data_IF_927687189311
#
_entry.id   IF_927687189311
#
_cell.length_a   1.000
_cell.length_b   1.000
_cell.length_c   1.000
_cell.angle_alpha   90.00
_cell.angle_beta   90.00
_cell.angle_gamma   90.00
#
_symmetry.space_group_name_H-M   'P 1'
#
loop_
_entity.id
_entity.type
_entity.pdbx_description
1 polymer ?
#
# COMPACT_ATOMS: atom_id res chain seq x y z
N UNK A 1 -23.52 26.66 13.09
CA UNK A 1 -22.41 26.53 13.10
C UNK A 1 -21.82 24.96 12.42
N UNK A 2 -21.81 24.68 11.28
CA UNK A 2 -21.44 23.33 11.05
C UNK A 2 -20.04 22.69 11.23
N UNK A 3 -20.47 21.57 12.07
CA UNK A 3 -19.22 21.34 12.82
C UNK A 3 -18.56 20.32 11.82
N UNK A 4 -17.77 21.18 11.29
CA UNK A 4 -16.86 20.05 10.50
C UNK A 4 -15.89 18.82 10.97
N UNK A 5 -16.03 17.69 10.56
CA UNK A 5 -15.62 16.88 11.80
C UNK A 5 -13.74 16.53 10.97
N UNK A 6 -13.34 16.65 12.35
CA UNK A 6 -11.50 16.56 12.29
C UNK A 6 -11.04 15.40 11.77
N UNK A 7 -9.73 15.12 11.05
CA UNK A 7 -9.56 13.71 11.12
C UNK A 7 -7.71 13.77 11.45
N UNK A 8 -7.40 15.14 12.11
CA UNK A 8 -5.82 14.64 12.41
C UNK A 8 -5.80 13.75 13.81
N UNK A 9 -6.60 12.83 14.51
CA UNK A 9 -5.75 11.87 14.86
C UNK A 9 -5.72 10.74 13.91
N UNK A 10 -5.76 10.62 12.70
CA UNK A 10 -5.46 10.09 11.63
C UNK A 10 -4.00 10.07 10.99
N UNK A 11 -3.97 11.34 10.84
CA UNK A 11 -2.71 11.71 10.22
C UNK A 11 -1.87 11.70 11.32
N UNK A 12 -1.86 11.81 12.82
CA UNK A 12 -0.90 11.76 13.63
C UNK A 12 -0.93 10.09 13.84
N UNK A 13 -1.56 9.16 13.33
CA UNK A 13 -1.43 7.59 13.48
C UNK A 13 -0.70 7.39 11.69
N UNK A 14 -0.98 8.08 11.05
CA UNK A 14 -0.25 7.80 10.03
C UNK A 14 1.72 7.83 10.74
N UNK A 15 2.15 8.89 11.11
CA UNK A 15 3.41 9.00 11.49
C UNK A 15 3.76 7.77 11.98
N UNK A 16 2.78 7.70 13.33
CA UNK A 16 3.23 5.99 14.42
C UNK A 16 3.48 5.36 13.08
N UNK A 17 2.14 4.78 12.15
CA UNK A 17 2.01 3.58 11.21
C UNK A 17 3.74 3.41 10.63
N UNK A 18 3.62 4.58 10.17
CA UNK A 18 5.00 4.52 9.42
C UNK A 18 6.33 4.37 10.21
N UNK A 19 6.65 4.71 11.55
CA UNK A 19 7.53 3.65 12.19
C UNK A 19 7.48 2.43 12.10
N UNK A 20 6.35 1.99 12.56
CA UNK A 20 6.11 0.70 12.97
C UNK A 20 6.72 -0.09 11.67
N UNK A 21 6.09 0.23 10.69
CA UNK A 21 6.52 -0.45 8.98
C UNK A 21 8.45 -0.43 9.57
N UNK A 22 8.98 0.63 10.09
CA UNK A 22 10.11 0.51 9.86
C UNK A 22 10.79 -0.42 10.86
N UNK A 23 9.98 -0.49 12.37
CA UNK A 23 10.11 -1.61 12.85
C UNK A 23 9.99 -3.25 12.22
N UNK A 24 9.18 -3.11 11.38
CA UNK A 24 9.06 -4.87 10.53
C UNK A 24 10.07 -4.85 10.02
N UNK A 25 10.91 -3.93 9.58
CA UNK A 25 12.21 -4.14 8.62
C UNK A 25 13.35 -3.98 8.79
N UNK A 26 13.33 -3.95 10.72
CA UNK A 26 14.96 -3.80 11.52
C UNK A 26 14.71 -4.24 12.46
N UNK A 27 14.28 -5.56 12.83
CA UNK A 27 13.44 -6.33 14.58
C UNK A 27 14.12 -5.59 15.39
N UNK A 28 13.67 -4.51 15.93
CA UNK A 28 14.09 -3.59 16.83
C UNK A 28 15.13 -4.65 17.95
N UNK A 29 14.24 -5.63 18.38
CA UNK A 29 14.14 -6.12 19.73
C UNK A 29 15.16 -7.73 19.78
N UNK A 30 15.52 -7.94 18.61
CA UNK A 30 15.95 -9.36 18.27
C UNK A 30 17.10 -9.05 19.30
N UNK A 31 18.00 -7.89 19.18
CA UNK A 31 19.07 -8.45 20.43
C UNK A 31 18.62 -8.38 21.97
N UNK A 32 17.14 -7.92 22.12
CA UNK A 32 16.87 -7.86 23.48
C UNK A 32 16.13 -9.28 23.75
N UNK A 33 15.19 -10.14 22.85
CA UNK A 33 13.84 -11.19 23.26
C UNK A 33 13.57 -11.48 22.23
N UNK A 34 13.72 -12.43 21.71
CA UNK A 34 13.28 -12.96 20.36
C UNK A 34 11.28 -13.24 20.42
N UNK A 35 10.71 -13.38 21.94
CA UNK A 35 9.52 -13.44 22.31
C UNK A 35 9.19 -11.25 22.19
N UNK A 36 9.62 -10.67 22.26
CA UNK A 36 9.69 -8.89 22.66
C UNK A 36 9.53 -8.57 21.24
N UNK A 37 10.57 -9.28 20.38
CA UNK A 37 10.21 -8.65 18.79
C UNK A 37 9.28 -8.99 18.06
N UNK A 38 9.20 -10.48 17.98
CA UNK A 38 8.14 -11.13 17.86
C UNK A 38 6.21 -10.24 18.21
N UNK A 39 6.36 -10.02 19.00
CA UNK A 39 5.44 -9.06 19.88
C UNK A 39 5.79 -7.75 19.00
N UNK A 40 6.40 -6.75 19.13
CA UNK A 40 6.40 -5.86 18.46
C UNK A 40 6.34 -5.96 16.82
N UNK A 41 6.79 -6.97 16.06
CA UNK A 41 6.89 -6.51 14.97
C UNK A 41 6.03 -7.27 14.03
N UNK A 42 5.63 -8.96 14.91
CA UNK A 42 4.01 -9.57 13.91
C UNK A 42 2.87 -9.55 15.36
N UNK A 43 2.95 -8.89 15.92
CA UNK A 43 1.72 -8.32 16.51
C UNK A 43 1.09 -6.54 16.41
N UNK A 44 2.37 -6.05 17.37
CA UNK A 44 1.68 -4.85 17.16
C UNK A 44 1.95 -3.76 15.37
N UNK A 45 2.96 -4.28 15.18
CA UNK A 45 3.61 -3.68 14.09
C UNK A 45 2.23 -4.14 12.54
N UNK A 46 1.39 -5.41 12.95
CA UNK A 46 1.10 -5.37 11.91
C UNK A 46 -0.33 -4.47 11.72
N UNK A 47 -0.88 -4.03 12.64
CA UNK A 47 -1.63 -2.60 12.46
C UNK A 47 -1.55 -1.85 11.57
N UNK A 48 -0.08 -1.23 10.96
CA UNK A 48 0.61 -0.46 10.30
C UNK A 48 -0.54 -0.62 8.56
N UNK A 49 -0.41 -1.78 8.01
CA UNK A 49 -0.75 -1.72 6.40
C UNK A 49 -2.01 -1.68 6.76
N UNK A 50 -2.91 -2.62 7.50
CA UNK A 50 -4.65 -2.88 7.12
C UNK A 50 -4.78 -0.98 7.31
N UNK A 51 -3.89 0.11 8.41
CA UNK A 51 -4.18 1.15 8.27
C UNK A 51 -4.68 1.78 7.58
N UNK A 52 -3.31 2.34 7.00
CA UNK A 52 -3.25 2.54 5.44
C UNK A 52 -4.30 2.22 4.53
N UNK A 53 -4.96 1.21 4.45
CA UNK A 53 -6.08 0.45 3.77
C UNK A 53 -7.36 0.86 3.75
N UNK A 54 -7.46 0.91 5.36
CA UNK A 54 -8.59 1.73 5.92
C UNK A 54 -8.81 3.21 5.54
N UNK A 55 -7.52 3.95 5.69
CA UNK A 55 -7.68 4.96 5.61
C UNK A 55 -8.24 5.72 3.73
N UNK A 56 -7.34 4.57 2.93
CA UNK A 56 -7.41 4.56 1.56
C UNK A 56 -9.31 4.83 1.04
N UNK A 57 -9.73 3.71 1.90
CA UNK A 57 -10.95 3.20 1.72
C UNK A 57 -12.13 3.77 2.30
N UNK A 58 -11.81 5.01 3.25
CA UNK A 58 -12.72 5.70 4.04
C UNK A 58 -12.64 7.05 3.09
N UNK A 59 -11.72 7.77 2.66
CA UNK A 59 -11.44 8.74 1.67
C UNK A 59 -11.26 8.48 0.15
N UNK A 60 -11.18 7.79 -0.12
CA UNK A 60 -10.98 7.18 -2.12
C UNK A 60 -12.12 6.70 -2.40
N UNK A 61 -12.20 5.14 -1.84
CA UNK A 61 -12.88 4.13 -2.00
C UNK A 61 -14.54 4.24 -1.71
N UNK A 62 -14.88 5.38 -0.43
CA UNK A 62 -16.31 5.28 -0.03
C UNK A 62 -17.02 6.29 -1.36
N UNK A 63 -16.09 6.58 -2.45
CA UNK A 63 -16.30 7.79 -3.33
C UNK A 63 -17.26 6.77 -4.36
N UNK A 64 -17.07 5.62 -3.73
CA UNK A 64 -17.64 4.72 -5.11
C UNK A 64 -19.13 4.32 -5.07
N UNK A 65 -19.70 4.31 -3.54
CA UNK A 65 -20.94 4.13 -3.29
C UNK A 65 -21.99 5.14 -3.73
N UNK A 66 -21.56 6.28 -4.15
CA UNK A 66 -22.43 7.76 -4.40
C UNK A 66 -20.99 8.32 -5.96
N UNK A 67 -21.24 7.38 -7.00
CA UNK A 67 -19.95 8.10 -7.91
C UNK A 67 -21.02 9.56 -8.42
N UNK A 68 -20.01 10.38 -8.91
CA UNK A 68 -19.68 11.50 -8.91
C UNK A 68 -18.69 12.20 -9.73
N UNK A 69 -18.80 13.33 -11.09
CA UNK A 69 -17.19 13.26 -11.74
C UNK A 69 -16.10 13.92 -10.71
N UNK A 70 -16.86 14.43 -9.37
CA UNK A 70 -15.74 14.53 -7.84
C UNK A 70 -14.96 13.69 -7.51
N UNK A 71 -16.08 12.74 -7.69
CA UNK A 71 -15.22 11.22 -6.63
C UNK A 71 -14.53 10.50 -8.05
N UNK A 72 -15.05 10.56 -9.03
CA UNK A 72 -14.15 9.93 -10.35
C UNK A 72 -12.46 10.36 -10.36
N UNK A 73 -12.90 11.82 -10.72
CA UNK A 73 -11.53 12.72 -10.41
C UNK A 73 -10.46 12.73 -9.20
N UNK A 74 -11.05 12.19 -7.96
CA UNK A 74 -10.38 11.65 -7.10
C UNK A 74 -9.60 10.51 -7.17
N UNK A 75 -10.56 9.44 -7.34
CA UNK A 75 -10.47 8.37 -8.01
C UNK A 75 -8.38 8.13 -8.52
N UNK A 76 -9.23 8.85 -9.66
CA UNK A 76 -7.64 9.11 -10.68
C UNK A 76 -6.94 9.65 -10.42
N UNK A 77 -6.89 11.30 -9.47
CA UNK A 77 -5.88 11.57 -9.22
C UNK A 77 -4.81 10.38 -8.38
N UNK A 78 -5.94 9.43 -7.53
CA UNK A 78 -5.44 8.95 -6.11
C UNK A 78 -4.01 7.68 -7.43
N UNK A 79 -5.09 7.68 -7.95
CA UNK A 79 -4.34 6.22 -8.93
C UNK A 79 -2.96 6.48 -9.70
N UNK A 80 -3.39 7.99 -10.56
CA UNK A 80 -1.92 8.15 -11.02
C UNK A 80 -1.11 9.08 -9.90
N UNK A 81 -0.96 9.25 -8.42
CA UNK A 81 0.17 9.67 -7.83
C UNK A 81 0.57 8.24 -7.31
N UNK A 82 0.11 7.03 -7.18
CA UNK A 82 0.31 6.05 -6.37
C UNK A 82 0.77 5.30 -7.45
N UNK A 83 0.41 4.99 -8.66
CA UNK A 83 1.19 4.76 -9.83
C UNK A 83 2.76 5.26 -10.13
N UNK A 84 2.51 6.42 -10.14
CA UNK A 84 4.08 7.32 -10.09
C UNK A 84 4.74 7.30 -8.77
N UNK A 85 4.48 7.38 -7.86
CA UNK A 85 4.93 6.67 -6.77
C UNK A 85 5.71 5.15 -6.77
N UNK A 86 4.93 4.42 -7.26
CA UNK A 86 5.24 2.95 -7.26
C UNK A 86 6.53 3.16 -8.46
N UNK A 87 6.60 3.79 -9.49
CA UNK A 87 7.46 3.33 -10.46
C UNK A 87 8.67 4.30 -10.05
N UNK A 88 8.14 5.75 -9.53
CA UNK A 88 9.31 6.09 -8.41
C UNK A 88 9.84 5.25 -8.06
N UNK A 89 9.56 4.26 -6.59
CA UNK A 89 10.34 3.68 -5.88
C UNK A 89 10.82 2.44 -6.58
N UNK A 90 10.62 2.03 -7.75
CA UNK A 90 11.15 1.24 -8.54
C UNK A 90 12.17 1.15 -9.19
N UNK A 91 12.35 2.45 -9.41
CA UNK A 91 13.48 3.10 -10.29
C UNK A 91 14.90 3.27 -9.05
N UNK A 92 14.12 3.98 -7.77
CA UNK A 92 14.97 4.43 -6.67
C UNK A 92 15.40 2.87 -6.25
N UNK A 93 15.12 1.67 -6.30
CA UNK A 93 15.37 0.93 -5.47
C UNK A 93 16.26 -0.11 -6.29
N UNK A 94 15.90 -0.34 -7.85
CA UNK A 94 16.39 -0.87 -8.78
C UNK A 94 17.86 -1.04 -8.95
N UNK A 95 18.96 -0.02 -8.29
CA UNK A 95 20.25 -0.24 -8.22
C UNK A 95 20.63 -1.23 -7.42
N UNK A 96 19.84 -1.23 -6.12
CA UNK A 96 19.99 -1.70 -4.76
C UNK A 96 19.43 -3.41 -4.95
N UNK A 97 18.52 -3.18 -5.66
CA UNK A 97 18.36 -4.65 -6.16
C UNK A 97 19.01 -5.63 -6.91
N UNK A 98 19.52 -4.68 -8.01
CA UNK A 98 20.64 -5.35 -9.50
C UNK A 98 21.96 -5.76 -8.39
N UNK A 99 22.32 -4.70 -7.29
CA UNK A 99 23.66 -5.03 -6.14
C UNK A 99 23.04 -6.19 -5.91
N UNK A 100 22.22 -6.49 -5.02
CA UNK A 100 21.99 -7.41 -4.23
C UNK A 100 21.43 -9.36 -4.83
N UNK A 101 21.15 -9.05 -6.45
CA UNK A 101 21.76 -10.50 -6.92
C UNK A 101 19.80 -10.61 -6.90
N UNK A 102 18.50 -9.42 -7.32
CA UNK A 102 17.44 -9.76 -6.62
C UNK A 102 16.86 -10.36 -8.41
N UNK A 103 17.87 -9.84 -9.60
CA UNK A 103 17.23 -10.29 -10.57
C UNK A 103 18.28 -11.20 -12.04
N UNK A 104 18.91 -12.04 -11.30
CA UNK A 104 20.05 -12.78 -11.57
C UNK A 104 19.20 -14.31 -12.84
N UNK A 105 18.27 -14.51 -12.24
CA UNK A 105 17.06 -15.75 -13.06
C UNK A 105 15.97 -15.25 -13.05
N UNK A 106 15.87 -14.02 -13.41
CA UNK A 106 14.30 -13.60 -13.74
C UNK A 106 13.61 -14.34 -14.52
N UNK A 107 12.63 -14.93 -14.65
CA UNK A 107 11.51 -15.15 -15.97
C UNK A 107 10.74 -14.14 -16.48
N UNK A 108 10.42 -13.93 -17.33
CA UNK A 108 9.00 -12.54 -17.61
C UNK A 108 7.97 -12.82 -16.66
N UNK A 109 7.58 -14.23 -16.96
CA UNK A 109 6.17 -14.88 -15.46
C UNK A 109 6.74 -14.01 -14.09
N UNK A 110 7.70 -14.08 -14.07
CA UNK A 110 8.22 -13.54 -12.44
C UNK A 110 8.28 -12.45 -12.27
N UNK A 111 8.53 -11.89 -13.33
CA UNK A 111 8.83 -10.31 -13.42
C UNK A 111 7.46 -9.17 -13.55
N UNK A 112 6.52 -10.01 -13.65
CA UNK A 112 5.07 -9.90 -14.23
C UNK A 112 4.61 -10.04 -12.80
N UNK A 113 4.78 -10.69 -12.03
CA UNK A 113 4.41 -11.44 -10.39
C UNK A 113 5.11 -10.30 -9.72
N UNK A 114 5.82 -10.17 -9.45
CA UNK A 114 6.88 -9.03 -9.16
C UNK A 114 6.42 -7.66 -8.79
N UNK A 115 5.59 -7.37 -10.58
CA UNK A 115 5.64 -5.99 -10.85
C UNK A 115 4.28 -5.74 -10.06
N UNK A 116 2.97 -7.20 -10.12
CA UNK A 116 1.69 -6.66 -10.40
C UNK A 116 1.26 -6.52 -8.68
N UNK A 117 1.97 -7.83 -8.31
CA UNK A 117 1.51 -8.64 -7.05
C UNK A 117 2.42 -8.37 -5.65
N UNK A 118 3.80 -8.43 -5.86
CA UNK A 118 4.77 -8.78 -4.95
C UNK A 118 5.60 -7.63 -4.27
N UNK A 119 5.36 -7.04 -5.58
CA UNK A 119 6.49 -5.56 -4.98
C UNK A 119 7.79 -5.86 -5.74
N UNK A 120 8.63 -4.93 -6.02
CA UNK A 120 9.80 -5.49 -6.74
C UNK A 120 11.09 -5.15 -5.90
N UNK A 121 10.96 -4.83 -4.67
CA UNK A 121 11.09 -4.69 -3.46
C UNK A 121 10.07 -4.93 -2.23
N UNK A 122 10.93 -5.52 -0.79
CA UNK A 122 10.23 -5.98 0.09
C UNK A 122 8.96 -5.71 0.88
N UNK A 123 9.50 -4.07 0.65
CA UNK A 123 8.45 -3.41 1.08
C UNK A 123 7.66 -2.70 0.40
N UNK A 124 8.00 -2.77 -1.57
CA UNK A 124 6.94 -1.93 -2.23
C UNK A 124 5.49 -2.83 -2.50
N UNK A 125 5.54 -4.07 -1.97
CA UNK A 125 4.35 -4.93 -2.02
C UNK A 125 2.78 -4.30 -1.97
N UNK A 126 2.85 -3.15 -0.88
CA UNK A 126 2.11 -1.86 -0.62
C UNK A 126 1.09 -1.42 -1.99
N UNK A 127 1.68 -1.18 -2.80
CA UNK A 127 1.80 -0.12 -3.92
C UNK A 127 0.70 -1.16 -4.55
N UNK A 128 1.14 -2.35 -5.42
CA UNK A 128 0.30 -2.95 -6.19
C UNK A 128 -0.95 -3.33 -5.09
N UNK A 129 -0.64 -4.05 -3.77
CA UNK A 129 -1.75 -4.76 -3.35
C UNK A 129 -2.88 -3.20 -3.14
N UNK A 130 -2.59 -1.62 -3.05
CA UNK A 130 -3.68 -1.45 -2.77
C UNK A 130 -4.33 -0.68 -4.21
N UNK A 131 -3.89 -0.79 -5.36
CA UNK A 131 -4.27 -0.35 -6.30
C UNK A 131 -5.16 -1.73 -7.21
N UNK A 132 -4.54 -3.29 -6.50
CA UNK A 132 -5.49 -4.05 -7.29
C UNK A 132 -6.77 -3.57 -5.86
N UNK A 133 -6.78 -3.71 -4.82
CA UNK A 133 -7.23 -3.30 -4.19
C UNK A 133 -8.83 -2.64 -4.23
N UNK A 134 -8.07 -1.32 -5.14
CA UNK A 134 -8.93 -0.35 -5.48
C UNK A 134 -9.80 -0.72 -6.38
N UNK A 135 -9.10 -1.69 -7.58
CA UNK A 135 -9.95 -2.18 -8.60
C UNK A 135 -10.96 -3.04 -8.42
N UNK A 136 -10.69 -3.98 -7.43
CA UNK A 136 -11.52 -5.14 -7.42
C UNK A 136 -13.06 -4.37 -6.23
N UNK A 137 -12.67 -3.74 -5.50
CA UNK A 137 -13.77 -2.75 -4.58
C UNK A 137 -14.63 -2.41 -5.66
N UNK A 138 -13.74 -1.28 -6.61
CA UNK A 138 -14.83 -0.55 -7.82
C UNK A 138 -15.26 -1.57 -8.23
N UNK A 139 -15.10 -2.48 -9.09
CA UNK A 139 -15.63 -3.49 -9.66
C UNK A 139 -16.83 -4.20 -8.74
N UNK A 140 -16.58 -4.78 -7.41
CA UNK A 140 -17.21 -5.29 -6.18
C UNK A 140 -18.74 -3.91 -6.30
N UNK A 141 -18.36 -2.82 -5.73
CA UNK A 141 -19.51 -1.70 -6.05
C UNK A 141 -20.76 -1.42 -7.43
N UNK A 142 -20.17 -1.74 -7.85
CA UNK A 142 -20.98 -1.54 -9.52
C UNK A 142 -22.08 -3.10 -8.98
N UNK A 143 -21.41 -4.21 -8.80
CA UNK A 143 -22.70 -5.24 -8.77
C UNK A 143 -23.25 -5.15 -7.10
N UNK A 144 -22.71 -4.87 -5.99
CA UNK A 144 -23.10 -5.13 -4.68
C UNK A 144 -23.05 -3.78 -4.23
N UNK A 145 -24.34 -4.18 -3.28
CA UNK A 145 -24.15 -2.93 -2.13
C UNK A 145 -22.86 -2.72 -0.59
N UNK A 146 -22.63 -2.58 0.12
CA UNK A 146 -21.78 -2.33 0.91
C UNK A 146 -21.80 -3.39 1.90
N UNK A 147 -23.12 -4.09 2.72
CA UNK A 147 -23.15 -5.42 2.94
C UNK A 147 -22.59 -6.83 2.19
N UNK A 148 -22.86 -6.67 0.90
CA UNK A 148 -22.53 -7.73 0.59
C UNK A 148 -20.97 -7.87 -0.09
N UNK A 149 -20.43 -6.61 -0.11
CA UNK A 149 -18.81 -5.97 -0.31
C UNK A 149 -18.25 -6.29 0.75
N UNK A 150 -18.86 -6.21 1.94
CA UNK A 150 -18.58 -6.71 3.30
C UNK A 150 -18.55 -8.46 3.57
N UNK A 151 -19.36 -9.47 2.97
CA UNK A 151 -19.39 -10.46 2.90
C UNK A 151 -17.96 -11.05 1.92
N UNK A 152 -18.35 -11.06 0.43
CA UNK A 152 -16.99 -11.41 -0.66
C UNK A 152 -15.72 -11.16 0.08
N UNK A 153 -15.05 -9.66 0.46
CA UNK A 153 -14.31 -9.21 0.85
C UNK A 153 -13.42 -9.93 2.70
N UNK A 154 -14.67 -10.93 3.74
CA UNK A 154 -14.49 -11.28 4.32
C UNK A 154 -14.14 -12.23 3.80
N UNK A 155 -14.66 -13.25 2.93
CA UNK A 155 -14.22 -14.52 2.32
C UNK A 155 -13.39 -14.49 1.77
N UNK A 156 -12.62 -13.74 1.10
CA UNK A 156 -11.25 -13.26 0.53
C UNK A 156 -10.70 -13.07 1.54
N UNK A 157 -10.52 -12.49 2.75
CA UNK A 157 -9.89 -12.75 3.65
C UNK A 157 -9.40 -13.74 4.42
N UNK A 158 -10.46 -14.70 4.75
CA UNK A 158 -10.20 -16.34 4.47
C UNK A 158 -9.62 -16.94 4.14
N UNK A 159 -10.04 -17.18 2.89
CA UNK A 159 -9.15 -17.30 1.68
C UNK A 159 -7.48 -17.09 2.01
N UNK A 160 -7.62 -15.98 2.32
CA UNK A 160 -6.02 -15.29 2.33
C UNK A 160 -5.63 -16.27 3.67
N UNK A 161 -6.09 -16.37 5.08
CA UNK A 161 -5.40 -16.18 6.20
C UNK A 161 -5.31 -17.91 6.41
N UNK A 162 -6.02 -18.50 5.87
CA UNK A 162 -5.71 -20.07 5.71
C UNK A 162 -4.03 -20.19 4.31
N UNK A 163 -3.84 -19.05 3.74
CA UNK A 163 -2.70 -19.26 3.08
C UNK A 163 -1.37 -18.46 3.75
N UNK A 164 -2.15 -18.15 4.76
CA UNK A 164 -0.60 -17.22 5.44
C UNK A 164 -0.70 -17.43 6.52
N UNK A 165 -1.15 -17.28 7.67
CA UNK A 165 -0.62 -17.49 9.65
C UNK A 165 -1.83 -19.24 9.42
N UNK A 166 -2.43 -19.49 9.09
CA UNK A 166 -3.26 -20.44 9.43
C UNK A 166 -2.81 -21.86 8.23
N UNK A 167 -1.54 -21.15 7.23
CA UNK A 167 -0.98 -22.23 6.52
C UNK A 167 -1.16 -23.93 6.93
N UNK A 168 -0.58 -23.90 8.00
CA UNK A 168 0.11 -25.18 8.43
C UNK A 168 -1.59 -26.23 8.80
N UNK A 169 -2.87 -25.41 8.90
CA UNK A 169 -3.94 -26.55 8.85
C UNK A 169 -4.31 -26.50 7.90
N UNK A 170 -4.19 -25.66 6.70
CA UNK A 170 -4.90 -26.15 5.58
C UNK A 170 -4.08 -27.11 4.88
N UNK A 171 -2.28 -27.34 5.34
CA UNK A 171 -2.13 -28.33 4.49
C UNK A 171 -2.34 -30.09 5.13
N UNK A 172 -2.67 -29.63 6.24
CA UNK A 172 -3.44 -30.92 6.58
C UNK A 172 -4.76 -31.77 6.08
N UNK A 173 -4.87 -31.02 4.82
CA UNK A 173 -6.45 -30.82 4.14
C UNK A 173 -5.75 -31.08 2.70
N UNK A 174 -5.64 -32.84 2.41
CA UNK A 174 -4.78 -32.72 0.58
C UNK A 174 -5.67 -31.77 0.02
N UNK A 175 -6.70 -31.85 -0.24
CA UNK A 175 -7.45 -30.76 -1.20
C UNK A 175 -7.57 -28.95 -0.99
N UNK A 176 -7.10 -28.90 0.11
CA UNK A 176 -6.93 -27.62 0.32
C UNK A 176 -5.18 -27.19 0.12
N UNK A 177 -4.13 -28.11 0.20
CA UNK A 177 -2.65 -28.42 0.49
C UNK A 177 -2.69 -28.20 -1.71
N UNK A 178 -3.46 -29.08 -2.44
CA UNK A 178 -3.05 -28.88 -3.92
C UNK A 178 -3.33 -26.76 -4.14
N UNK A 179 -4.66 -26.84 -3.56
CA UNK A 179 -5.44 -25.66 -4.33
C UNK A 179 -4.37 -24.71 -3.80
N UNK A 180 -3.44 -24.61 -2.56
CA UNK A 180 -2.76 -23.61 -2.29
C UNK A 180 -1.20 -23.70 -2.93
N UNK A 181 -0.98 -24.68 -3.22
CA UNK A 181 0.46 -24.89 -4.45
C UNK A 181 0.11 -24.62 -5.35
N UNK A 182 -1.19 -24.90 -5.90
CA UNK A 182 -1.38 -24.23 -7.31
C UNK A 182 -1.66 -22.43 -7.19
N UNK A 183 -1.95 -21.89 -6.53
CA UNK A 183 -2.37 -20.44 -5.93
C UNK A 183 -1.32 -19.83 -5.98
N UNK A 184 0.19 -20.30 -4.99
CA UNK A 184 1.27 -19.80 -5.41
C UNK A 184 2.12 -20.32 -5.89
N UNK A 185 2.01 -20.63 -7.24
CA UNK A 185 2.45 -20.63 -8.50
C UNK A 185 2.25 -19.09 -9.03
N UNK A 186 1.14 -18.54 -8.88
CA UNK A 186 0.39 -17.43 -9.36
C UNK A 186 1.03 -16.23 -8.29
N UNK A 187 0.80 -16.61 -6.90
CA UNK A 187 1.16 -15.49 -6.09
C UNK A 187 2.34 -15.99 -5.07
N UNK A 188 3.28 -14.99 -4.75
CA UNK A 188 4.35 -15.92 -3.74
C UNK A 188 3.33 -15.59 -2.44
N UNK A 189 2.39 -14.65 -2.19
CA UNK A 189 1.75 -14.78 -1.07
C UNK A 189 0.34 -14.23 -0.97
N UNK A 190 -0.28 -15.15 0.02
CA UNK A 190 -1.57 -14.61 -0.25
C UNK A 190 -1.85 -12.98 0.63
N UNK A 191 -1.23 -12.70 1.23
CA UNK A 191 -1.03 -11.03 1.96
C UNK A 191 -0.60 -10.20 0.46
N UNK A 192 -1.65 -9.91 -0.12
CA UNK A 192 -1.78 -9.43 -1.66
C UNK A 192 -3.13 -8.38 -1.67
N UNK A 193 -3.34 -7.76 -2.62
CA UNK A 193 -4.20 -6.79 -2.49
C UNK A 193 -5.74 -7.64 -2.97
N UNK A 194 -5.57 -9.15 -3.34
CA UNK A 194 -6.40 -9.78 -3.70
C UNK A 194 -7.65 -10.22 -2.73
N UNK A 195 -6.60 -11.15 -1.65
CA UNK A 195 -7.04 -11.64 -0.59
C UNK A 195 -6.97 -10.70 0.79
N UNK A 196 -5.78 -9.18 1.18
CA UNK A 196 -6.01 -8.72 1.68
C UNK A 196 -6.93 -7.27 1.89
N UNK A 197 -6.40 -6.92 1.26
CA UNK A 197 -6.12 -5.26 0.59
C UNK A 197 -8.27 -4.86 0.67
N UNK A 198 -9.33 -5.88 0.42
CA UNK A 198 -10.07 -5.89 0.03
C UNK A 198 -11.38 -5.12 1.67
N UNK A 199 -10.88 -6.23 2.41
CA UNK A 199 -11.56 -6.00 3.68
C UNK A 199 -11.26 -4.92 4.22
N UNK A 200 -10.38 -4.02 4.36
CA UNK A 200 -9.83 -3.41 5.03
C UNK A 200 -10.16 -2.20 4.12
N UNK A 201 -10.42 -2.17 3.11
CA UNK A 201 -11.14 -1.02 1.85
C UNK A 201 -12.16 -0.53 2.74
N UNK A 202 -12.97 -1.92 2.48
CA UNK A 202 -14.42 -1.63 2.83
C UNK A 202 -14.40 -1.46 3.95
N UNK A 203 -14.15 -1.66 5.03
CA UNK A 203 -14.04 -1.28 6.57
C UNK A 203 -13.74 0.48 6.57
N UNK A 204 -13.01 0.70 5.56
CA UNK A 204 -12.62 2.29 5.44
C UNK A 204 -14.03 2.97 5.16
N UNK A 205 -14.53 2.45 4.17
CA UNK A 205 -16.09 2.78 3.29
C UNK A 205 -16.98 3.12 4.52
N UNK A 206 -17.37 1.74 5.07
CA UNK A 206 -18.37 1.80 6.64
C UNK A 206 -17.88 3.33 7.26
N UNK A 207 -16.44 3.52 7.54
CA UNK A 207 -16.28 4.58 8.83
C UNK A 207 -16.65 6.12 7.72
N UNK A 208 -16.68 5.95 6.58
CA UNK A 208 -17.17 7.31 6.11
C UNK A 208 -18.76 6.72 5.51
N UNK A 209 -19.63 5.81 5.20
CA UNK A 209 -20.64 6.16 5.51
C UNK A 209 -21.55 6.46 6.85
N UNK A 210 -21.08 5.87 8.01
CA UNK A 210 -21.37 5.92 9.19
C UNK A 210 -20.95 7.58 9.68
N UNK A 211 -20.58 8.15 8.88
CA UNK A 211 -20.05 9.36 9.31
C UNK A 211 -21.33 10.32 8.65
N UNK A 212 -21.65 10.71 7.37
CA UNK A 212 -22.76 10.74 6.89
C UNK A 212 -24.04 10.78 7.06
N UNK A 213 -24.63 9.28 7.52
CA UNK A 213 -25.85 8.99 7.77
C UNK A 213 -26.64 9.55 9.06
N UNK A 214 -25.58 10.10 9.93
CA UNK A 214 -25.85 10.68 11.60
C UNK A 214 -25.47 12.14 11.82
N UNK A 215 -26.53 12.50 11.92
CA UNK A 215 -26.14 14.45 11.92
C UNK A 215 -25.82 14.48 13.21
N UNK A 216 -25.40 13.72 14.21
CA UNK A 216 -24.68 13.75 15.25
C UNK A 216 -23.54 12.68 15.66
N UNK A 217 -22.55 13.13 15.34
CA UNK A 217 -21.70 12.25 16.18
C UNK A 217 -21.42 10.70 15.20
N UNK A 218 -20.71 10.35 13.97
CA UNK A 218 -20.74 8.75 13.71
C UNK A 218 -19.90 8.02 14.11
N UNK A 219 -19.78 8.09 15.80
CA UNK A 219 -18.99 7.15 16.57
C UNK A 219 -19.93 6.96 17.33
N UNK A 220 -20.90 5.67 16.58
CA UNK A 220 -22.12 5.07 17.57
C UNK A 220 -20.47 4.06 18.12
N UNK A 221 -20.53 4.09 19.65
CA UNK A 221 -19.88 3.80 20.69
C UNK A 221 -19.69 5.38 21.76
N UNK A 222 -19.23 4.69 22.92
CA UNK A 222 -18.27 5.69 24.45
C UNK A 222 -17.22 5.71 23.47
N UNK A 223 -16.19 6.55 24.05
CA UNK A 223 -14.54 6.52 23.83
C UNK A 223 -14.18 5.08 24.59
N UNK A 224 -14.66 5.13 25.55
CA UNK A 224 -14.25 3.83 26.50
C UNK A 224 -14.68 2.12 25.86
N UNK A 225 -15.76 1.97 25.06
CA UNK A 225 -16.02 1.11 24.51
C UNK A 225 -15.30 0.30 23.82
N UNK A 226 -14.99 1.57 23.03
CA UNK A 226 -13.99 1.69 21.98
C UNK A 226 -12.59 1.29 22.31
N UNK A 227 -12.02 1.95 23.27
CA UNK A 227 -10.68 1.14 23.76
C UNK A 227 -10.74 0.27 25.08
N UNK A 228 -11.96 -0.45 25.21
CA UNK A 228 -12.31 -1.99 26.03
C UNK A 228 -12.19 -2.58 24.50
N UNK A 229 -13.27 -2.27 23.86
CA UNK A 229 -13.37 -3.08 22.78
C UNK A 229 -11.70 -3.38 22.00
N UNK A 230 -11.19 -2.38 22.10
CA UNK A 230 -9.18 -1.96 21.19
C UNK A 230 -8.61 -3.15 22.19
N UNK A 231 -8.79 -3.12 23.60
CA UNK A 231 -8.10 -3.92 24.76
C UNK A 231 -8.17 -5.26 24.26
N UNK A 232 -9.41 -5.59 24.29
CA UNK A 232 -10.26 -6.86 24.39
C UNK A 232 -9.49 -7.68 23.11
N UNK A 233 -9.34 -6.98 22.03
CA UNK A 233 -8.82 -7.17 20.37
C UNK A 233 -7.62 -7.93 20.27
N UNK A 234 -6.98 -6.73 20.67
CA UNK A 234 -5.81 -6.69 20.60
C UNK A 234 -5.11 -7.60 21.39
N UNK A 235 -5.55 -8.23 23.07
CA UNK A 235 -5.41 -9.43 23.61
C UNK A 235 -5.09 -10.48 22.71
N UNK A 236 -6.33 -10.45 22.02
CA UNK A 236 -6.83 -11.64 21.52
C UNK A 236 -6.24 -11.78 20.39
N UNK A 237 -5.65 -10.66 19.77
CA UNK A 237 -4.54 -11.38 18.77
C UNK A 237 -3.46 -11.73 19.20
N UNK A 238 -3.25 -10.83 20.05
CA UNK A 238 -1.77 -11.53 20.73
C UNK A 238 -1.82 -13.04 20.89
N UNK A 239 -2.68 -13.39 22.18
CA UNK A 239 -3.14 -15.06 22.54
C UNK A 239 -2.61 -16.02 20.73
N UNK A 240 -3.52 -15.39 20.08
CA UNK A 240 -3.70 -15.85 18.52
C UNK A 240 -2.19 -15.82 17.85
N UNK A 241 -1.72 -14.50 17.59
CA UNK A 241 -0.27 -15.25 17.20
C UNK A 241 0.76 -15.74 18.08
N UNK A 242 0.76 -15.74 19.06
CA UNK A 242 1.56 -16.82 20.20
C UNK A 242 1.77 -18.09 19.79
N UNK A 243 -0.33 -18.45 20.15
CA UNK A 243 -0.86 -20.27 19.45
C UNK A 243 -0.16 -20.21 18.28
N UNK A 244 -0.24 -19.67 17.26
CA UNK A 244 -0.26 -19.62 15.65
C UNK A 244 2.00 -20.20 15.81
N UNK A 245 1.84 -19.24 16.39
CA UNK A 245 3.94 -19.60 16.59
C UNK A 245 4.22 -20.89 17.07
N UNK A 246 3.32 -21.01 18.15
CA UNK A 246 3.98 -22.34 18.98
C UNK A 246 3.71 -23.44 18.05
N UNK A 247 2.79 -23.29 17.74
CA UNK A 247 2.05 -24.58 16.70
C UNK A 247 3.17 -24.61 15.42
N UNK A 248 3.91 -23.78 15.13
CA UNK A 248 4.45 -23.78 13.80
C UNK A 248 3.72 -23.41 12.35
N UNK A 249 2.36 -22.90 12.51
CA UNK A 249 1.43 -22.98 11.83
C UNK A 249 1.59 -21.89 10.66
N UNK A 250 2.11 -21.18 11.06
CA UNK A 250 2.39 -19.76 10.01
C UNK A 250 3.29 -20.11 8.83
N UNK A 251 2.75 -19.81 7.68
CA UNK A 251 3.96 -20.15 5.91
C UNK A 251 4.03 -18.27 6.14
N UNK A 252 3.45 -17.25 6.75
CA UNK A 252 3.63 -15.88 6.81
C UNK A 252 3.01 -15.32 8.30
N UNK A 253 3.46 -14.55 8.83
CA UNK A 253 2.13 -14.10 10.23
C UNK A 253 1.87 -13.00 9.80
N UNK A 254 1.01 -12.37 8.56
CA UNK A 254 0.63 -11.26 8.32
C UNK A 254 -1.02 -11.28 8.31
N UNK A 255 -1.50 -11.83 8.57
CA UNK A 255 -2.78 -12.31 8.59
C UNK A 255 -3.63 -13.01 9.77
N UNK A 256 -4.40 -12.09 10.82
CA UNK A 256 -5.09 -13.06 11.94
C UNK A 256 -6.33 -12.41 11.61
N UNK A 257 -7.23 -13.43 11.85
CA UNK A 257 -8.93 -13.04 12.21
C UNK A 257 -8.98 -11.77 13.91
N UNK A 258 -8.13 -11.60 14.66
CA UNK A 258 -8.29 -10.68 15.89
C UNK A 258 -7.90 -9.36 15.34
N UNK A 259 -7.03 -9.42 13.74
CA UNK A 259 -6.93 -8.35 13.36
C UNK A 259 -7.83 -7.24 12.81
N UNK A 260 -8.88 -7.92 12.27
CA UNK A 260 -10.33 -6.98 11.84
C UNK A 260 -10.94 -6.36 13.26
N UNK A 261 -10.97 -7.14 14.10
CA UNK A 261 -12.35 -6.29 15.04
C UNK A 261 -9.98 -5.26 15.90
N UNK A 262 -9.50 -5.48 16.06
CA UNK A 262 -8.44 -4.63 16.43
C UNK A 262 -8.33 -2.91 15.38
N UNK A 263 -8.53 -3.55 13.87
CA UNK A 263 -8.63 -2.51 13.11
C UNK A 263 -9.65 -1.73 13.20
N UNK A 264 -10.95 -2.50 13.69
CA UNK A 264 -12.22 -1.65 13.69
C UNK A 264 -12.18 -1.05 15.11
N UNK A 265 -11.38 -1.33 16.10
CA UNK A 265 -11.83 -0.51 17.16
C UNK A 265 -10.79 0.79 17.31
N UNK A 266 -9.76 0.42 16.63
CA UNK A 266 -8.70 1.39 16.66
C UNK A 266 -8.92 2.33 16.13
N UNK A 267 -9.28 2.21 14.51
CA UNK A 267 -9.85 3.25 13.64
C UNK A 267 -10.84 4.11 14.43
N UNK A 268 -11.76 3.71 15.09
CA UNK A 268 -12.89 4.28 15.74
C UNK A 268 -12.19 5.39 16.55
N UNK A 269 -11.24 4.60 17.69
CA UNK A 269 -10.78 5.02 18.47
C UNK A 269 -9.88 6.90 17.88
N UNK A 270 -9.18 6.93 16.92
CA UNK A 270 -8.57 7.20 15.94
C UNK A 270 -9.31 8.56 15.78
N UNK A 271 -10.65 8.32 15.39
CA UNK A 271 -11.65 9.11 15.18
C UNK A 271 -12.14 10.26 15.99
N UNK A 272 -12.30 9.99 17.06
CA UNK A 272 -12.73 10.67 18.37
C UNK A 272 -12.07 12.11 18.51
N UNK A 273 -10.34 11.92 18.71
CA UNK A 273 -9.96 13.31 18.51
C UNK A 273 -10.24 13.90 17.63
N UNK A 274 -10.79 15.35 17.97
CA UNK A 274 -11.40 16.27 17.50
C UNK A 274 -9.99 17.29 16.99
N UNK A 275 -9.05 16.96 17.35
CA UNK A 275 -7.36 17.67 16.72
C UNK A 275 -7.53 17.98 14.83
N UNK A 276 -7.29 19.16 14.55
CA UNK A 276 -7.08 20.00 13.32
C UNK A 276 -5.94 18.53 12.70
N UNK A 277 -6.23 18.88 11.29
CA UNK A 277 -5.86 18.11 10.28
C UNK A 277 -4.10 18.31 10.15
N UNK A 278 -3.13 17.71 10.12
CA UNK A 278 -2.21 18.11 9.73
C UNK A 278 -1.34 17.60 9.02
N UNK A 279 -1.04 18.18 7.37
CA UNK A 279 -0.58 17.75 6.48
C UNK A 279 0.75 17.11 6.32
N UNK A 280 1.77 17.87 7.08
CA UNK A 280 2.90 17.59 6.96
C UNK A 280 2.80 16.60 8.08
N UNK A 281 2.17 15.57 8.81
CA UNK A 281 2.19 14.07 9.25
C UNK A 281 2.30 12.90 8.47
N UNK A 282 0.81 13.21 7.00
CA UNK A 282 0.56 12.42 5.99
C UNK A 282 2.08 12.71 5.22
N UNK A 283 2.19 13.48 4.61
CA UNK A 283 3.82 13.97 3.55
C UNK A 283 4.84 13.10 4.34
N UNK A 284 4.83 13.05 5.77
CA UNK A 284 5.93 12.76 5.70
C UNK A 284 5.82 11.55 6.33
N UNK A 285 4.68 10.68 6.53
CA UNK A 285 4.58 9.17 6.62
C UNK A 285 4.57 8.60 5.45
N UNK A 286 4.12 9.54 4.12
CA UNK A 286 4.36 8.90 2.79
C UNK A 286 6.05 8.52 2.67
N UNK A 287 7.05 9.47 3.19
CA UNK A 287 8.36 9.52 2.50
C UNK A 287 8.80 8.70 3.97
N UNK A 288 8.68 8.57 5.08
CA UNK A 288 9.31 7.78 5.99
C UNK A 288 9.21 6.04 5.02
N UNK A 289 7.82 5.53 4.90
CA UNK A 289 7.70 4.89 4.16
C UNK A 289 8.19 4.40 2.65
N UNK A 290 9.08 5.72 1.93
CA UNK A 290 9.29 5.40 1.01
C UNK A 290 11.02 5.22 1.32
N UNK A 291 11.32 5.93 2.04
CA UNK A 291 12.85 6.19 2.17
C UNK A 291 13.28 5.25 3.07
N UNK A 292 12.95 4.51 4.12
CA UNK A 292 13.20 3.63 5.31
C UNK A 292 14.06 2.39 4.66
N UNK A 293 14.18 1.72 3.93
CA UNK A 293 14.82 0.80 3.35
C UNK A 293 16.35 1.42 2.61
N UNK A 294 16.45 2.84 1.96
CA UNK A 294 17.36 3.64 2.13
C UNK A 294 18.42 4.22 3.13
N UNK A 295 17.12 4.56 3.93
CA UNK A 295 18.22 4.90 5.03
C UNK A 295 18.75 3.55 5.84
N UNK A 296 18.23 2.43 5.73
CA UNK A 296 18.92 0.86 6.10
C UNK A 296 20.40 1.17 5.87
N UNK A 297 19.89 0.50 4.09
CA UNK A 297 21.09 0.53 3.73
C UNK A 297 22.48 1.87 3.67
N UNK A 298 21.91 2.93 4.13
CA UNK A 298 23.02 3.99 4.25
C UNK A 298 23.57 4.26 5.57
N UNK A 299 22.61 3.53 6.63
CA UNK A 299 22.89 3.48 7.87
C UNK A 299 24.51 2.20 7.84
N UNK A 300 23.74 1.17 7.11
CA UNK A 300 25.17 -0.10 7.26
C UNK A 300 26.31 0.43 6.44
N UNK A 301 26.11 0.88 5.08
CA UNK A 301 27.20 1.35 4.36
C UNK A 301 28.16 2.52 5.18
N UNK A 302 27.72 3.75 6.06
CA UNK A 302 27.95 4.35 7.23
C UNK A 302 29.07 3.81 8.14
N UNK A 303 28.01 2.74 8.84
CA UNK A 303 28.68 1.92 10.01
C UNK A 303 29.86 1.15 9.39
N UNK A 304 30.43 0.80 8.33
CA UNK A 304 31.54 0.24 7.50
C UNK A 304 32.76 0.93 7.93
N UNK A 305 32.97 1.60 7.40
CA UNK A 305 34.28 2.70 7.24
C UNK A 305 34.13 3.74 8.57
N UNK A 306 33.05 3.86 9.17
CA UNK A 306 33.39 4.57 10.40
C UNK A 306 33.99 3.85 11.72
N UNK A 307 34.08 2.24 11.07
CA UNK A 307 34.26 0.60 12.47
C UNK A 307 33.14 1.05 13.52
N UNK A 308 31.67 1.20 13.18
CA UNK A 308 30.85 1.32 14.13
C UNK A 308 29.66 0.16 14.29
N UNK A 309 29.92 -0.76 13.55
CA UNK A 309 28.98 -1.81 13.17
C UNK A 309 28.64 -2.26 13.75
N UNK A 310 29.12 -2.39 15.40
CA UNK A 310 29.08 -3.01 16.32
C UNK A 310 27.92 -2.20 17.06
N UNK A 311 27.78 -0.58 17.30
CA UNK A 311 26.62 -0.05 18.03
C UNK A 311 25.67 0.11 16.81
N UNK A 312 25.70 0.31 15.46
CA UNK A 312 24.88 0.70 14.06
C UNK A 312 24.34 0.05 13.58
N UNK A 313 24.73 -1.75 13.99
CA UNK A 313 24.44 -2.67 12.85
C UNK A 313 23.61 -3.72 14.19
N UNK A 314 25.13 -4.36 14.49
CA UNK A 314 24.26 -5.38 15.40
C UNK A 314 23.32 -4.91 16.72
N UNK A 315 23.76 -3.64 17.24
CA UNK A 315 22.34 -3.34 18.00
C UNK A 315 21.56 -3.27 17.71
N UNK A 316 19.98 -3.87 17.67
CA UNK A 316 19.17 -4.15 16.75
C UNK A 316 18.27 -2.76 17.26
N UNK A 317 18.44 -2.34 18.58
CA UNK A 317 17.38 -0.87 18.64
C UNK A 317 18.21 0.20 18.22
N UNK A 318 19.32 0.37 18.43
CA UNK A 318 20.20 1.51 18.17
C UNK A 318 19.96 1.56 16.62
N UNK A 319 19.62 0.50 15.65
CA UNK A 319 19.88 0.47 14.35
C UNK A 319 18.76 0.84 14.39
N UNK A 320 17.50 0.18 14.71
CA UNK A 320 15.92 0.80 14.51
C UNK A 320 15.44 2.54 14.74
N UNK A 321 16.72 2.74 15.98
CA UNK A 321 16.36 3.99 16.70
C UNK A 321 17.38 5.42 15.52
N UNK A 322 18.29 4.54 14.81
CA UNK A 322 19.14 5.77 13.85
C UNK A 322 18.28 5.71 12.63
N UNK A 323 17.79 4.95 11.98
CA UNK A 323 16.88 4.45 10.95
C UNK A 323 15.47 5.42 11.00
N UNK A 324 14.71 5.23 12.09
CA UNK A 324 13.48 6.14 12.25
C UNK A 324 13.53 7.54 12.20
N UNK A 325 14.77 8.09 13.31
CA UNK A 325 14.83 9.25 13.41
C UNK A 325 15.26 9.97 11.99
N UNK A 326 16.56 9.22 11.50
CA UNK A 326 16.39 9.90 9.98
C UNK A 326 15.70 9.49 8.55
N UNK A 327 14.77 8.65 9.04
CA UNK A 327 13.37 8.47 8.09
C UNK A 327 12.70 9.46 8.22
N UNK A 328 12.36 9.79 9.26
CA UNK A 328 11.85 10.94 9.96
C UNK A 328 12.04 12.32 9.72
N UNK A 329 13.04 12.45 9.93
CA UNK A 329 13.83 14.19 9.15
C UNK A 329 14.27 14.39 7.58
N UNK A 330 14.10 12.95 7.13
CA UNK A 330 13.90 13.13 5.85
C UNK A 330 12.64 13.60 5.37
N UNK A 331 11.39 12.60 6.05
CA UNK A 331 9.91 12.53 5.42
C UNK A 331 9.33 14.29 6.00
N UNK A 332 9.81 14.58 7.36
CA UNK A 332 9.60 16.08 7.59
C UNK A 332 10.68 17.19 6.97
N UNK A 333 11.40 17.18 6.99
CA UNK A 333 12.14 18.43 5.79
C UNK A 333 11.59 18.19 4.50
N UNK A 334 11.42 16.79 3.73
CA UNK A 334 10.56 17.29 2.37
C UNK A 334 8.92 17.42 2.30
N UNK A 335 8.83 17.46 3.69
CA UNK A 335 7.06 17.88 3.79
C UNK A 335 7.56 19.17 4.06
N UNK A 336 8.30 19.91 4.61
CA UNK A 336 8.18 21.16 4.79
C UNK A 336 8.40 21.88 3.50
N UNK A 337 9.78 21.63 2.71
CA UNK A 337 10.08 21.78 1.28
C UNK A 337 8.81 22.13 0.36
N UNK A 338 7.85 20.65 0.57
CA UNK A 338 6.86 21.27 -0.45
C UNK A 338 6.24 21.83 -0.14
N UNK A 339 5.49 22.14 1.31
CA UNK A 339 4.67 23.24 2.10
C UNK A 339 5.32 24.71 1.35
N UNK A 340 7.12 24.93 1.40
CA UNK A 340 7.27 26.12 1.27
C UNK A 340 7.46 26.49 -0.69
N UNK A 341 7.84 25.46 -1.25
CA UNK A 341 7.61 25.04 -2.91
C UNK A 341 6.40 26.01 -3.68
N UNK A 342 4.91 25.98 -2.84
CA UNK A 342 3.95 27.30 -3.08
C UNK A 342 3.77 28.67 -2.89
N UNK A 343 5.00 29.23 -3.40
CA UNK A 343 4.60 30.79 -3.82
C UNK A 343 5.21 31.46 -5.30
N UNK A 344 4.60 31.21 -6.02
CA UNK A 344 5.08 32.02 -7.36
C UNK A 344 4.21 32.86 -7.64
N UNK A 345 3.93 34.54 -7.19
CA UNK A 345 3.22 35.40 -6.61
C UNK A 345 2.92 36.05 -8.14
N UNK A 346 2.47 35.62 -9.51
CA UNK A 346 2.62 35.51 -10.70
C UNK A 346 1.40 35.57 -11.40
N UNK A 347 0.72 34.86 -10.85
CA UNK A 347 -1.00 34.44 -11.83
C UNK A 347 -1.68 35.52 -11.07
N UNK A 348 -1.82 35.92 -10.22
CA UNK A 348 -3.12 36.68 -9.34
C UNK A 348 -3.00 38.07 -10.55
N UNK A 349 -2.48 38.23 -10.88
CA UNK A 349 -2.46 39.87 -11.92
C UNK A 349 -3.53 39.25 -13.52
N UNK A 350 -3.72 37.47 -13.61
CA UNK A 350 -3.95 37.51 -14.82
C UNK A 350 -5.61 37.17 -14.46
N UNK A 351 -6.11 36.80 -12.84
CA UNK A 351 -7.03 36.84 -12.85
C UNK A 351 -8.16 37.76 -12.85
N UNK A 352 -7.32 39.04 -12.27
CA UNK A 352 -8.31 40.38 -12.17
C UNK A 352 -9.07 40.79 -13.07
N UNK A 353 -9.12 40.47 -14.92
CA UNK A 353 -9.89 40.56 -15.95
C UNK A 353 -11.11 40.00 -15.75
N UNK A 354 -10.91 38.38 -15.04
CA UNK A 354 -12.32 37.72 -15.19
C UNK A 354 -13.46 38.05 -14.21
N UNK A 355 -13.34 38.92 -13.19
CA UNK A 355 -13.93 39.20 -12.12
C UNK A 355 -15.09 40.55 -12.76
N UNK A 356 -14.69 40.98 -13.66
CA UNK A 356 -15.43 42.16 -14.43
C UNK A 356 -16.37 41.92 -15.00
N UNK A 357 -16.84 40.36 -15.62
CA UNK A 357 -17.22 39.68 -16.11
C UNK A 357 -18.35 39.12 -15.86
N UNK A 358 -18.00 38.65 -14.29
CA UNK A 358 -19.56 37.94 -13.54
C UNK A 358 -20.08 38.83 -13.18
N UNK A 359 -20.39 40.13 -13.26
CA UNK A 359 -20.95 41.26 -12.31
C UNK A 359 -22.69 41.38 -12.57
N UNK A 360 -23.16 40.50 -13.81
CA UNK A 360 -24.11 40.54 -14.75
C UNK A 360 -25.00 39.76 -14.15
N UNK A 361 -25.31 39.01 -13.35
CA UNK A 361 -26.57 37.37 -13.15
C UNK A 361 -27.00 37.27 -11.77
N UNK A 362 -28.07 37.72 -11.43
CA UNK A 362 -28.34 37.69 -10.66
C UNK A 362 -28.10 36.14 -9.54
N UNK A 363 -28.20 36.13 -8.24
CA UNK A 363 -27.39 35.21 -7.47
C UNK A 363 -28.80 34.49 -6.66
N UNK A 364 -28.82 33.27 -7.35
CA UNK A 364 -29.95 32.12 -6.98
C UNK A 364 -28.22 31.16 -5.42
N UNK A 365 -28.84 31.33 -4.41
CA UNK A 365 -28.50 30.74 -3.34
C UNK A 365 -28.44 29.39 -3.39
N UNK A 366 -27.49 28.55 -3.42
CA UNK A 366 -26.79 27.24 -3.22
C UNK A 366 -26.25 26.76 -1.82
N UNK A 367 -26.80 26.47 -1.05
CA UNK A 367 -26.05 26.64 0.09
C UNK A 367 -25.53 24.93 0.48
N UNK A 368 -23.44 24.63 -0.02
CA UNK A 368 -22.70 23.94 0.75
C UNK A 368 -21.52 24.09 0.57
N UNK A 369 -20.96 25.43 1.34
CA UNK A 369 -19.50 25.19 1.10
C UNK A 369 -18.52 24.32 2.21
N UNK A 370 -17.57 23.97 1.52
CA UNK A 370 -16.97 22.36 2.05
C UNK A 370 -15.32 23.02 1.47
N UNK A 371 -15.13 24.13 2.09
CA UNK A 371 -13.87 24.59 1.47
C UNK A 371 -13.06 24.21 3.28
N UNK A 372 -11.90 23.23 2.58
CA UNK A 372 -10.74 23.61 3.49
C UNK A 372 -9.49 22.26 2.68
N UNK A 373 -10.62 20.94 2.45
CA UNK A 373 -9.67 19.64 2.12
C UNK A 373 -9.90 19.93 0.14
N UNK A 374 -10.39 20.79 -0.13
CA UNK A 374 -10.06 21.07 -1.50
C UNK A 374 -9.00 21.70 -2.51
N UNK A 375 -8.51 22.58 -1.74
CA UNK A 375 -7.40 23.99 -1.95
C UNK A 375 -6.31 22.81 -2.36
N UNK A 376 -5.71 22.09 -1.47
CA UNK A 376 -4.54 21.57 -1.84
C UNK A 376 -4.81 20.33 -3.01
N UNK A 377 -5.68 19.64 -2.89
CA UNK A 377 -5.85 19.00 -4.52
C UNK A 377 -5.96 19.60 -5.81
N UNK A 378 -6.58 21.18 -5.70
CA UNK A 378 -6.77 21.77 -6.86
C UNK A 378 -4.80 22.16 -7.34
N UNK A 379 -4.04 22.87 -7.16
CA UNK A 379 -2.89 23.67 -7.65
C UNK A 379 -2.03 22.97 -8.04
N UNK A 380 -1.85 21.35 -8.15
CA UNK A 380 -0.88 20.87 -9.01
C UNK A 380 -1.34 20.56 -10.49
N UNK A 381 -2.83 20.68 -10.94
CA UNK A 381 -3.09 20.45 -12.21
C UNK A 381 -3.27 21.63 -13.04
N UNK A 382 -3.23 23.03 -12.60
CA UNK A 382 -3.36 24.07 -13.27
C UNK A 382 -2.05 24.57 -13.74
N UNK A 383 -1.35 23.57 -14.14
CA UNK A 383 0.27 23.68 -15.38
C UNK A 383 -0.18 22.88 -16.07
N UNK A 384 -1.30 22.00 -16.66
CA UNK A 384 -1.19 20.85 -17.57
C UNK A 384 -2.95 20.45 -18.07
N UNK A 385 -3.76 21.18 -17.18
CA UNK A 385 -5.23 21.46 -17.72
C UNK A 385 -5.50 22.07 -18.95
N UNK A 386 -4.05 23.19 -19.23
CA UNK A 386 -4.41 24.21 -20.18
C UNK A 386 -4.03 23.14 -21.96
N UNK A 387 -3.24 21.97 -22.01
CA UNK A 387 -3.43 21.26 -23.20
C UNK A 387 -4.18 20.13 -23.25
N UNK A 388 -5.09 19.84 -22.29
CA UNK A 388 -6.47 18.85 -22.22
C UNK A 388 -7.72 19.57 -22.74
N UNK A 389 -7.97 20.95 -22.81
CA UNK A 389 -9.23 21.34 -22.68
C UNK A 389 -9.25 21.57 -24.14
N UNK A 390 -8.13 21.67 -25.28
CA UNK A 390 -8.22 22.46 -26.71
C UNK A 390 -8.95 20.89 -27.44
N UNK A 391 -8.53 19.52 -26.95
CA UNK A 391 -8.90 18.64 -27.62
C UNK A 391 -10.08 18.10 -27.37
N UNK A 392 -11.02 18.37 -26.69
CA UNK A 392 -12.35 18.06 -26.09
C UNK A 392 -13.36 18.80 -27.08
N UNK A 393 -13.46 20.19 -27.13
CA UNK A 393 -14.20 21.38 -27.85
C UNK A 393 -13.87 21.48 -29.40
N UNK A 394 -12.96 20.69 -29.86
CA UNK A 394 -12.86 20.32 -31.56
C UNK A 394 -13.31 19.06 -32.22
N UNK A 395 -13.64 17.73 -31.20
CA UNK A 395 -14.42 16.95 -31.47
C UNK A 395 -16.02 16.72 -31.46
N UNK A 396 -17.02 17.30 -30.48
CA UNK A 396 -18.07 18.13 -30.49
C UNK A 396 -18.46 19.07 -31.50
N UNK A 397 -17.72 19.79 -32.30
CA UNK A 397 -17.79 20.53 -33.23
C UNK A 397 -18.03 19.70 -34.85
N UNK A 398 -17.33 18.64 -35.21
CA UNK A 398 -17.45 17.90 -36.09
C UNK A 398 -18.52 16.53 -36.20
N UNK A 399 -19.13 16.43 -35.09
CA UNK A 399 -19.93 15.27 -34.76
C UNK A 399 -21.44 16.13 -35.03
N UNK A 400 -21.58 17.84 -35.49
CA UNK A 400 -22.69 18.40 -35.23
C UNK A 400 -23.19 18.77 -36.87
N UNK A 401 -22.08 18.46 -37.88
CA UNK A 401 -21.93 19.33 -38.97
C UNK A 401 -21.83 18.01 -40.03
N UNK A 402 -22.01 16.59 -39.95
CA UNK A 402 -22.28 15.83 -41.07
C UNK A 402 -23.42 14.82 -40.91
N UNK A 403 -24.68 15.66 -40.31
CA UNK A 403 -25.91 14.85 -40.71
C UNK A 403 -26.71 15.74 -41.76
N UNK A 404 -26.44 15.23 -42.89
CA UNK A 404 -27.39 15.83 -44.09
C UNK A 404 -26.13 14.97 -45.13
N UNK A 405 -27.07 13.95 -46.00
CA UNK A 405 -26.51 13.26 -47.50
C UNK A 405 -26.29 12.49 -47.31
N UNK A 406 -27.78 11.31 -47.61
CA UNK A 406 -27.86 9.99 -49.03
C UNK A 406 -26.80 9.60 -49.52
N UNK A 407 -26.40 8.37 -49.18
CA UNK A 407 -27.82 7.21 -50.09
C UNK A 407 -26.60 6.12 -50.35
N UNK A 408 -27.43 4.91 -50.12
CA UNK A 408 -27.05 3.27 -50.69
C UNK A 408 -26.12 2.30 -50.78
N UNK A 409 -26.24 1.19 -50.74
CA UNK A 409 -25.28 0.21 -50.84
C UNK A 409 -24.26 -1.10 -50.69
N UNK A 410 -24.70 -2.13 -50.20
CA UNK A 410 -24.02 -3.73 -50.29
C UNK A 410 -22.57 -4.32 -49.99
N UNK A 411 -23.11 -5.40 -49.06
CA UNK A 411 -21.81 -6.32 -49.64
C UNK A 411 -20.55 -6.17 -48.69
N UNK A 412 -20.14 -7.33 -48.15
CA UNK A 412 -19.98 -8.72 -47.74
C UNK A 412 -18.89 -9.24 -47.78
N UNK A 413 -18.31 -10.21 -46.64
CA UNK A 413 -17.34 -11.15 -46.15
C UNK A 413 -16.20 -10.55 -45.89
N UNK A 414 -15.65 -11.68 -44.90
CA UNK A 414 -15.29 -12.62 -44.01
C UNK A 414 -14.23 -12.91 -43.97
N UNK A 415 -13.93 -13.98 -42.62
CA UNK A 415 -13.08 -15.15 -42.52
C UNK A 415 -11.44 -14.29 -41.82
N UNK A 416 -10.49 -15.10 -41.31
CA UNK A 416 -10.45 -16.13 -40.63
C UNK A 416 -9.51 -16.22 -39.30
N UNK A 417 -9.32 -16.94 -37.92
CA UNK A 417 -9.04 -18.27 -37.67
C UNK A 417 -7.87 -18.48 -37.95
N UNK A 418 -6.53 -18.90 -37.03
CA UNK A 418 -6.53 -20.39 -36.27
C UNK A 418 -5.29 -20.32 -35.64
N UNK A 419 -4.83 -21.12 -34.43
CA UNK A 419 -4.06 -22.38 -34.13
C UNK A 419 -2.54 -22.09 -33.69
N UNK A 420 -1.68 -22.74 -33.00
CA UNK A 420 -1.77 -23.81 -32.44
C UNK A 420 -0.38 -23.59 -31.55
N UNK A 421 -0.49 -24.27 -29.83
CA UNK A 421 -0.16 -24.80 -29.36
C UNK A 421 1.43 -25.71 -29.24
N UNK A 422 1.40 -25.95 -27.75
CA UNK A 422 2.91 -26.99 -27.94
C UNK A 422 3.19 -27.34 -26.59
N UNK A 423 3.67 -28.81 -25.92
CA UNK A 423 3.37 -29.17 -24.19
C UNK A 423 5.07 -29.16 -24.04
N UNK A 424 5.02 -28.61 -22.68
CA UNK A 424 6.03 -29.47 -22.09
C UNK A 424 5.39 -30.19 -20.56
N UNK A 425 6.98 -31.32 -20.48
CA UNK A 425 6.49 -31.66 -19.40
C UNK A 425 7.37 -31.44 -18.16
N UNK A 426 6.72 -31.97 -16.97
CA UNK A 426 7.84 -31.58 -15.00
C UNK A 426 8.94 -32.21 -14.84
N UNK A 427 9.29 -31.26 -13.76
CA UNK A 427 10.75 -31.70 -12.98
C UNK A 427 9.68 -31.21 -11.04
N UNK A 428 10.04 -31.84 -10.26
CA UNK A 428 10.17 -32.25 -8.39
C UNK A 428 10.63 -30.92 -7.87
N UNK A 429 10.70 -30.17 -7.58
CA UNK A 429 11.10 -29.28 -6.53
C UNK A 429 10.40 -29.74 -5.32
N UNK A 430 11.77 -30.12 -4.27
CA UNK A 430 11.51 -29.96 -3.13
C UNK A 430 11.72 -28.57 -2.12
N UNK A 431 11.10 -27.88 -1.18
CA UNK A 431 11.26 -26.67 -0.60
C UNK A 431 11.72 -26.57 0.67
N UNK A 432 13.06 -26.06 0.64
CA UNK A 432 14.07 -25.97 1.94
C UNK A 432 14.81 -24.73 1.53
N UNK A 433 14.60 -24.22 0.53
CA UNK A 433 15.61 -22.91 0.28
C UNK A 433 15.33 -21.23 0.91
N UNK A 434 13.73 -21.21 1.02
CA UNK A 434 13.11 -19.84 1.36
C UNK A 434 13.21 -19.24 2.79
N UNK A 435 13.40 -19.74 4.09
CA UNK A 435 13.98 -19.82 5.10
C UNK A 435 14.86 -19.25 5.73
N UNK A 436 16.27 -20.00 4.94
CA UNK A 436 17.46 -19.30 5.43
C UNK A 436 18.24 -18.13 4.97
N UNK A 437 16.98 -17.32 4.25
CA UNK A 437 17.43 -15.70 3.61
C UNK A 437 16.67 -15.07 4.96
N UNK A 438 16.11 -14.87 5.69
CA UNK A 438 15.86 -14.34 6.50
C UNK A 438 16.32 -13.94 7.93
N UNK A 439 17.53 -15.29 8.11
CA UNK A 439 18.47 -15.27 9.34
C UNK A 439 19.96 -14.94 9.18
N UNK A 440 20.56 -14.78 7.66
CA UNK A 440 22.03 -14.46 7.49
C UNK A 440 22.07 -13.16 7.65
N UNK A 441 22.08 -12.82 8.80
CA UNK A 441 22.97 -12.06 8.91
C UNK A 441 24.24 -11.62 8.10
N UNK A 442 24.54 -10.37 7.63
CA UNK A 442 24.90 -9.93 6.72
C UNK A 442 26.83 -9.91 7.05
N UNK A 443 27.30 -11.30 6.82
CA UNK A 443 28.75 -11.50 6.81
C UNK A 443 29.27 -11.09 5.55
N UNK A 444 30.00 -10.72 5.10
CA UNK A 444 30.90 -10.67 3.82
C UNK A 444 32.34 -11.37 4.11
N UNK A 445 32.75 -12.05 4.82
CA UNK A 445 34.31 -12.58 4.65
C UNK A 445 34.14 -14.50 4.08
N UNK A 446 33.62 -14.52 2.71
CA UNK A 446 34.01 -15.82 2.28
C UNK A 446 34.59 -14.80 0.83
N UNK A 447 35.31 -14.27 0.39
CA UNK A 447 35.97 -14.10 -0.52
C UNK A 447 37.52 -13.87 -0.12
N UNK A 448 38.20 -14.92 0.30
CA UNK A 448 40.05 -15.18 0.26
C UNK A 448 40.28 -16.00 0.58
N UNK A 449 40.05 -17.67 0.26
CA UNK A 449 40.28 -18.93 0.02
C UNK A 449 39.69 -19.59 -1.09
N UNK A 450 40.91 -20.15 -1.64
CA UNK A 450 40.64 -21.03 -3.09
C UNK A 450 41.26 -20.36 -4.25
N UNK A 451 42.15 -19.59 -4.42
CA UNK A 451 43.13 -19.65 -5.49
C UNK A 451 44.07 -19.42 -5.44
N UNK A 452 45.19 -20.74 -5.10
CA UNK A 452 46.62 -20.98 -4.83
C UNK A 452 46.78 -22.41 -4.08
N UNK A 453 47.33 -23.25 -5.30
CA UNK A 453 47.47 -24.37 -5.29
C UNK A 453 47.96 -24.80 -6.08
N UNK A 454 49.65 -24.84 -6.43
CA UNK A 454 50.60 -25.76 -7.92
C UNK A 454 49.95 -27.08 -7.64
N UNK A 455 50.19 -27.25 -9.44
CA UNK A 455 49.79 -28.27 -9.99
C UNK A 455 51.01 -28.98 -9.91
N UNK A 456 51.43 -30.35 -8.83
CA UNK A 456 52.66 -31.46 -9.51
C UNK A 456 52.70 -32.72 -9.18
N UNK A 457 52.71 -34.02 -9.84
CA UNK A 457 51.95 -35.37 -9.53
C UNK A 457 53.05 -36.05 -9.11
N UNK A 458 52.32 -36.96 -8.43
CA UNK A 458 53.05 -38.20 -7.62
C UNK A 458 53.92 -38.90 -8.45
N UNK A 459 55.39 -38.91 -7.99
CA UNK A 459 56.85 -40.29 -8.55
C UNK A 459 55.76 -41.74 -8.24
N UNK A 460 55.95 -42.78 -9.16
CA UNK A 460 56.86 -43.58 -8.99
C UNK A 460 56.46 -44.65 -10.18
N UNK A 461 57.58 -45.17 -10.77
CA UNK A 461 57.92 -46.41 -11.61
C UNK A 461 57.40 -45.82 -13.02
#
# INVERSE_FOLDING_TARGET
MNNRRNYGGLDIFRFCAALLVIAIHTSPLTSISEGADFFLTRVLARIAVPFFLMVTGQFVAAGFLNPSVRTTARLHKFLQKTMLLYVFCILLYLPVGIYAGHYTEMTVGSALRMVIFDGTFYHLWYFPACILGIFLVELMSRFLGLRGMTVVSAVLYIIGLFGDSYYGLAQKVPALETAYEALFQVFSYTRNGLFMAPVFLVMGMWMAAGAEGNGKSGLSGSPAFCLGGLAVSFAAMTGEAFTLRHFELQRHDSMYFALIPVMFFLYKCLLYPQTPSKKEFRTAASWIYILHPAVIVAVRGIAKPLQMTGILVDNSLIHYIAVALLSAAAGFFISYVSGKAKQPHLLSRIAGNRTARKALQPEEELPYDADEYDREYQEVSDMQADEYQNDYESRDREAQDSRDGYTEENEADELWSSNESEEFQGGSWSPDESEEFQSRSWSPDESKELQGGSWSPDESE
#
